data_IF_994009267544
#
_entry.id   IF_994009267544
#
_cell.length_a   1.000
_cell.length_b   1.000
_cell.length_c   1.000
_cell.angle_alpha   90.00
_cell.angle_beta   90.00
_cell.angle_gamma   90.00
#
_symmetry.space_group_name_H-M   'P 1'
#
loop_
_entity.id
_entity.type
_entity.pdbx_description
1 polymer ?
#
# COMPACT_ATOMS: atom_id res chain seq x y z
N UNK A 1 -10.98 17.14 -13.87
CA UNK A 1 -11.33 15.74 -14.32
C UNK A 1 -10.09 15.19 -14.24
N UNK A 2 -8.55 15.19 -14.54
CA UNK A 2 -7.60 14.32 -14.06
C UNK A 2 -7.91 13.79 -12.70
N UNK A 3 -8.06 14.94 -11.85
CA UNK A 3 -7.65 14.75 -10.39
C UNK A 3 -9.01 13.33 -10.03
N UNK A 4 -10.20 13.65 -10.39
CA UNK A 4 -11.39 12.76 -10.04
C UNK A 4 -10.98 11.70 -11.30
N UNK A 5 -10.36 11.50 -12.24
CA UNK A 5 -9.93 10.20 -12.61
C UNK A 5 -9.40 9.37 -11.57
N UNK A 6 -8.13 10.28 -11.30
CA UNK A 6 -7.13 9.88 -10.37
C UNK A 6 -7.10 9.10 -9.28
N UNK A 7 -8.49 9.49 -8.13
CA UNK A 7 -8.83 8.97 -6.97
C UNK A 7 -10.00 8.02 -7.37
N UNK A 8 -11.34 7.96 -8.53
CA UNK A 8 -11.45 7.12 -9.01
C UNK A 8 -10.67 5.76 -8.97
N UNK A 9 -9.79 6.03 -10.19
CA UNK A 9 -8.51 4.36 -10.65
C UNK A 9 -7.88 3.72 -9.05
N UNK A 10 -7.86 5.05 -8.21
CA UNK A 10 -7.21 4.51 -6.70
C UNK A 10 -8.05 4.05 -5.89
N UNK A 11 -9.32 3.84 -5.82
CA UNK A 11 -10.62 3.68 -5.48
C UNK A 11 -10.87 1.92 -5.66
N UNK A 12 -10.90 2.02 -7.30
CA UNK A 12 -11.23 0.89 -8.15
C UNK A 12 -9.79 -0.35 -7.77
N UNK A 13 -8.46 0.13 -8.20
CA UNK A 13 -8.11 -0.35 -7.46
C UNK A 13 -7.97 -1.20 -6.15
N UNK A 14 -7.87 -0.46 -5.06
CA UNK A 14 -8.19 -1.06 -3.93
C UNK A 14 -9.50 -1.92 -4.00
N UNK A 15 -10.18 -1.97 -4.63
CA UNK A 15 -11.19 -2.59 -4.15
C UNK A 15 -10.71 -4.19 -5.06
N UNK A 16 -10.15 -3.70 -6.38
CA UNK A 16 -9.68 -5.09 -6.86
C UNK A 16 -8.76 -6.00 -6.14
N UNK A 17 -7.76 -5.12 -5.19
CA UNK A 17 -6.61 -5.54 -4.10
C UNK A 17 -7.50 -6.16 -3.37
N UNK A 18 -8.54 -5.64 -2.59
CA UNK A 18 -8.95 -6.28 -1.57
C UNK A 18 -10.29 -7.39 -2.12
N UNK A 19 -10.43 -7.53 -3.00
CA UNK A 19 -11.18 -8.74 -3.60
C UNK A 19 -10.41 -9.65 -4.20
N UNK A 20 -9.23 -9.55 -4.66
CA UNK A 20 -8.15 -10.93 -4.62
C UNK A 20 -7.71 -11.35 -3.39
N UNK A 21 -7.43 -10.47 -2.34
CA UNK A 21 -6.48 -10.79 -0.81
C UNK A 21 -8.11 -11.68 -0.10
N UNK A 22 -9.32 -11.37 -0.81
CA UNK A 22 -10.31 -11.91 0.41
C UNK A 22 -10.66 -13.22 -0.27
N UNK A 23 -10.75 -13.49 -1.83
CA UNK A 23 -10.46 -14.67 -2.49
C UNK A 23 -9.26 -15.35 -2.23
N UNK A 24 -8.08 -15.24 -1.75
CA UNK A 24 -7.15 -15.86 -1.76
C UNK A 24 -7.72 -16.40 0.14
N UNK A 25 -7.90 -15.74 0.89
CA UNK A 25 -8.36 -16.07 2.08
C UNK A 25 -9.53 -16.97 2.16
N UNK A 26 -10.76 -16.83 1.31
CA UNK A 26 -11.64 -18.16 1.10
C UNK A 26 -10.98 -18.98 0.72
N UNK A 27 -9.96 -19.64 0.15
CA UNK A 27 -9.18 -20.92 -0.23
C UNK A 27 -9.23 -21.27 1.09
N UNK A 28 -9.01 -23.07 1.02
CA UNK A 28 -8.95 -23.73 1.94
C UNK A 28 -7.35 -23.79 2.65
N UNK A 29 -6.96 -24.86 3.31
CA UNK A 29 -5.36 -24.93 3.50
C UNK A 29 -4.72 -25.98 2.38
N UNK A 30 -5.43 -26.59 1.82
CA UNK A 30 -4.83 -26.55 0.70
C UNK A 30 -5.78 -26.45 -0.46
N UNK A 31 -4.69 -25.53 -2.12
CA UNK A 31 -5.44 -26.09 -3.03
C UNK A 31 -5.98 -26.36 -3.84
N UNK A 32 -6.49 -26.93 -5.17
CA UNK A 32 -6.73 -27.83 -5.56
C UNK A 32 -6.06 -28.77 -6.51
N UNK A 33 -4.51 -28.31 -6.46
CA UNK A 33 -3.76 -29.55 -6.99
C UNK A 33 -2.77 -29.65 -5.71
N UNK A 34 -3.27 -29.57 -4.45
CA UNK A 34 -2.87 -30.22 -3.04
C UNK A 34 -1.81 -29.83 -2.47
N UNK A 35 -1.34 -28.51 -2.64
CA UNK A 35 -0.13 -28.05 -2.38
C UNK A 35 -0.74 -26.81 -1.34
N UNK A 36 0.26 -26.05 0.10
CA UNK A 36 -0.10 -25.42 0.42
C UNK A 36 -0.86 -23.80 -0.24
N UNK A 37 -1.95 -23.78 0.65
CA UNK A 37 -2.30 -22.03 0.04
C UNK A 37 -0.84 -20.54 -0.01
N UNK A 38 -0.43 -20.65 -0.63
CA UNK A 38 0.77 -19.65 -0.54
C UNK A 38 0.07 -17.83 -0.37
N UNK A 39 0.59 -17.40 0.92
CA UNK A 39 0.24 -16.08 0.78
C UNK A 39 1.32 -14.99 -0.49
N UNK A 40 -0.12 -13.68 -0.72
CA UNK A 40 0.30 -12.57 -1.33
C UNK A 40 2.23 -12.93 -1.62
N UNK A 41 2.97 -12.71 -0.70
CA UNK A 41 4.43 -12.66 -0.16
C UNK A 41 5.28 -13.69 -0.22
N UNK A 42 5.90 -14.26 -0.55
CA UNK A 42 6.91 -15.26 0.12
C UNK A 42 7.62 -14.43 1.42
N UNK A 43 8.39 -15.81 1.83
CA UNK A 43 8.75 -14.99 3.33
C UNK A 43 9.96 -13.77 3.01
N UNK A 44 11.19 -14.05 2.00
CA UNK A 44 12.02 -12.35 1.18
C UNK A 44 11.08 -11.65 1.10
N UNK A 45 9.41 -11.35 0.85
CA UNK A 45 9.37 -10.58 -0.15
C UNK A 45 8.30 -9.94 0.91
N UNK A 46 8.18 -10.61 2.06
CA UNK A 46 7.28 -10.22 3.32
C UNK A 46 8.10 -9.61 3.94
N UNK A 47 9.29 -9.68 4.04
CA UNK A 47 10.37 -8.91 5.07
C UNK A 47 10.49 -7.71 3.90
N UNK A 48 11.13 -7.75 3.32
CA UNK A 48 10.90 -6.32 1.83
C UNK A 48 9.88 -5.77 2.20
N UNK A 49 8.58 -5.93 2.02
CA UNK A 49 7.27 -5.76 2.37
C UNK A 49 6.81 -4.75 3.30
N UNK A 50 7.37 -5.18 4.80
CA UNK A 50 7.52 -4.74 6.20
C UNK A 50 8.16 -3.79 6.00
N UNK A 51 9.35 -3.71 5.79
CA UNK A 51 10.45 -2.54 5.74
C UNK A 51 10.37 -1.51 4.87
N UNK A 52 9.56 -1.63 3.64
CA UNK A 52 8.98 -0.51 2.83
C UNK A 52 7.78 -0.12 3.66
N UNK A 53 6.98 -0.62 4.12
CA UNK A 53 5.53 -0.18 4.78
C UNK A 53 5.74 0.57 5.90
N UNK A 54 6.68 -0.06 6.65
CA UNK A 54 7.25 1.24 7.85
C UNK A 54 7.90 2.30 7.75
N UNK A 55 8.97 2.21 6.41
CA UNK A 55 9.58 3.29 5.86
C UNK A 55 8.52 4.24 5.64
N UNK A 56 7.34 4.12 4.68
CA UNK A 56 6.65 4.68 4.41
C UNK A 56 5.53 5.36 5.38
N UNK A 57 5.23 4.17 6.11
CA UNK A 57 4.47 4.38 7.73
C UNK A 57 5.46 5.76 8.45
N UNK A 58 6.39 5.91 8.52
CA UNK A 58 7.26 6.49 9.31
C UNK A 58 7.39 8.10 8.51
N UNK A 59 8.13 8.03 6.84
CA UNK A 59 7.69 9.43 6.00
C UNK A 59 6.28 9.68 6.34
N UNK A 60 5.06 9.29 6.06
CA UNK A 60 3.74 9.93 6.29
C UNK A 60 3.58 10.53 7.38
N UNK A 61 3.59 10.30 8.62
CA UNK A 61 3.72 10.39 10.10
C UNK A 61 4.73 11.99 10.28
N UNK A 62 6.09 12.10 9.64
CA UNK A 62 6.98 12.89 9.41
C UNK A 62 6.58 13.51 8.62
N UNK A 63 5.99 13.77 7.57
CA UNK A 63 5.31 14.59 7.00
C UNK A 63 3.88 15.20 7.39
N UNK A 64 3.26 14.61 7.98
CA UNK A 64 2.55 15.03 8.46
C UNK A 64 2.86 16.32 10.35
N UNK A 65 3.52 16.25 10.57
CA UNK A 65 4.24 16.87 11.81
C UNK A 65 5.26 17.63 11.02
N UNK A 66 5.60 17.62 9.83
CA UNK A 66 6.39 18.53 9.50
C UNK A 66 5.86 19.67 8.67
N UNK A 67 4.27 19.55 7.76
CA UNK A 67 4.10 19.36 6.26
C UNK A 67 4.80 19.90 5.77
N UNK A 68 5.68 18.93 5.32
CA UNK A 68 6.34 18.77 4.15
C UNK A 68 6.44 17.51 3.64
N UNK A 69 6.24 17.01 2.31
CA UNK A 69 6.64 15.89 1.94
C UNK A 69 7.25 16.03 0.55
N UNK A 70 8.20 15.09 0.66
CA UNK A 70 9.33 15.14 -0.64
C UNK A 70 8.41 13.94 -1.56
N UNK A 71 8.84 15.12 -3.15
CA UNK A 71 7.38 14.10 -4.11
C UNK A 71 8.23 12.87 -4.06
N UNK A 72 7.35 12.16 -4.07
CA UNK A 72 7.82 10.50 -4.68
C UNK A 72 7.17 9.72 -6.14
N UNK A 73 7.89 9.24 -7.13
CA UNK A 73 7.30 9.12 -7.78
C UNK A 73 8.23 9.49 -9.37
N UNK A 74 7.84 8.89 -10.22
CA UNK A 74 8.48 8.51 -11.51
C UNK A 74 8.76 10.47 -11.89
N UNK A 75 7.85 11.33 -11.75
CA UNK A 75 7.72 12.55 -12.23
C UNK A 75 8.27 13.97 -11.54
N UNK A 76 9.01 13.39 -10.45
CA UNK A 76 9.78 14.46 -9.59
C UNK A 76 11.12 14.16 -9.24
N UNK A 77 12.05 15.59 -9.56
CA UNK A 77 12.89 15.80 -9.54
C UNK A 77 13.59 16.21 -7.99
N UNK A 78 12.74 15.68 -6.58
CA UNK A 78 13.68 15.54 -5.50
C UNK A 78 12.96 16.86 -4.76
N UNK A 79 11.76 17.62 -5.44
CA UNK A 79 11.43 18.63 -5.33
C UNK A 79 10.53 18.14 -3.77
N UNK A 80 10.35 19.37 -2.51
CA UNK A 80 9.08 19.16 -0.91
C UNK A 80 8.33 20.08 -1.49
N UNK A 81 7.43 19.77 -1.52
CA UNK A 81 6.00 20.10 -1.00
C UNK A 81 5.56 20.65 0.06
N UNK A 82 5.45 21.83 0.68
CA UNK A 82 5.14 22.42 1.61
C UNK A 82 3.68 22.69 1.77
N UNK A 83 2.98 22.56 2.66
CA UNK A 83 1.43 22.30 3.08
C UNK A 83 1.14 23.59 2.99
N UNK A 84 2.33 24.85 3.42
CA UNK A 84 1.63 26.44 3.19
C UNK A 84 1.80 26.48 1.65
N UNK A 85 2.63 25.97 0.95
CA UNK A 85 2.75 26.70 -0.70
C UNK A 85 2.43 25.48 -1.41
N UNK A 86 2.17 24.62 -0.82
CA UNK A 86 1.51 23.78 -2.41
C UNK A 86 0.46 22.67 -1.93
N UNK A 87 -0.40 22.91 -1.06
CA UNK A 87 -1.66 22.34 -0.34
C UNK A 87 -2.17 21.20 -0.83
N UNK A 88 -2.12 21.27 -2.64
CA UNK A 88 -2.98 20.47 -3.24
C UNK A 88 -1.94 18.89 -3.26
N UNK A 89 -0.85 19.52 -3.87
CA UNK A 89 0.25 18.82 -4.30
C UNK A 89 0.72 18.14 -2.85
N UNK A 90 0.86 18.45 -1.80
CA UNK A 90 1.55 18.30 -0.73
C UNK A 90 0.04 16.79 -0.19
N UNK A 91 -1.40 17.66 -0.16
CA UNK A 91 -1.98 16.28 0.20
C UNK A 91 -2.47 14.85 -1.01
N UNK A 92 -2.05 15.57 -2.42
CA UNK A 92 -2.05 14.07 -3.66
C UNK A 92 -1.13 13.45 -2.68
N UNK A 93 0.30 13.76 -2.58
CA UNK A 93 1.32 12.93 -2.15
C UNK A 93 1.20 12.11 -0.53
N UNK A 94 0.58 13.10 0.27
CA UNK A 94 0.07 11.99 1.52
C UNK A 94 -1.13 10.83 0.98
N UNK A 95 -2.05 11.54 0.28
CA UNK A 95 -2.62 9.98 0.40
C UNK A 95 -2.22 8.96 -0.84
N UNK A 96 -1.58 9.29 -1.38
CA UNK A 96 -0.66 8.44 -1.69
C UNK A 96 -0.23 7.47 -1.55
N UNK A 97 0.98 7.81 -0.23
CA UNK A 97 1.91 7.38 0.24
C UNK A 97 0.75 6.62 1.45
N UNK A 98 -0.40 7.05 1.90
CA UNK A 98 -1.05 6.67 2.64
C UNK A 98 -1.95 4.85 1.98
N UNK A 99 -2.16 5.57 1.18
CA UNK A 99 -2.70 4.52 -0.42
C UNK A 99 -1.54 3.14 -0.23
N UNK A 100 -0.33 3.66 -0.22
CA UNK A 100 0.75 2.70 -0.54
C UNK A 100 0.84 1.71 0.82
N UNK A 101 0.85 2.45 1.95
CA UNK A 101 0.93 1.72 3.31
C UNK A 101 -0.56 0.45 3.38
N UNK A 102 -1.55 1.48 3.19
CA UNK A 102 -2.71 0.17 3.28
C UNK A 102 -2.95 -0.91 2.49
N UNK A 103 -2.31 -0.24 1.20
CA UNK A 103 -1.66 -1.68 0.42
C UNK A 103 -1.02 -2.52 0.53
N UNK A 104 0.38 -2.60 1.08
CA UNK A 104 1.30 -3.59 1.41
C UNK A 104 0.86 -3.62 3.04
N UNK A 105 0.00 -3.44 3.61
CA UNK A 105 -0.28 -3.52 5.01
C UNK A 105 -1.58 -4.92 4.81
N UNK A 106 -2.15 -4.25 3.44
CA UNK A 106 -3.36 -5.34 3.42
C UNK A 106 -2.67 -7.04 2.80
N UNK A 107 -1.42 -6.96 2.23
CA UNK A 107 -0.76 -7.48 2.03
C UNK A 107 -0.41 -8.71 3.15
N UNK A 108 0.30 -7.96 3.50
CA UNK A 108 1.25 -8.50 4.69
C UNK A 108 0.39 -9.40 5.24
N UNK A 109 -1.05 -8.48 5.88
CA UNK A 109 -2.32 -9.15 6.51
C UNK A 109 -2.79 -10.72 6.24
N UNK A 110 -3.16 -10.49 4.95
CA UNK A 110 -3.87 -11.61 4.50
C UNK A 110 -2.55 -12.75 3.85
N UNK A 111 -1.29 -12.77 4.26
CA UNK A 111 0.23 -13.50 4.21
C UNK A 111 0.08 -14.29 5.63
N UNK A 112 -0.03 -13.43 6.40
CA UNK A 112 0.07 -13.43 8.08
C UNK A 112 -1.02 -15.01 8.14
N UNK A 113 -2.42 -14.13 7.71
CA UNK A 113 -3.54 -15.41 8.13
C UNK A 113 -3.35 -16.61 7.32
N UNK A 114 -2.83 -16.47 6.33
CA UNK A 114 -2.42 -17.57 5.40
C UNK A 114 -2.05 -18.37 6.10
N UNK A 115 -0.50 -17.74 6.46
CA UNK A 115 0.48 -18.62 7.67
C UNK A 115 0.00 -19.20 8.23
N UNK A 116 -0.37 -18.48 9.18
CA UNK A 116 -0.94 -18.84 10.61
C UNK A 116 -2.43 -19.92 10.25
N UNK A 117 -2.78 -20.01 9.20
CA UNK A 117 -4.14 -20.96 9.07
C UNK A 117 -3.85 -22.20 9.46
N UNK A 118 -4.28 -22.77 10.78
CA UNK A 118 -4.04 -24.15 11.76
C UNK A 118 -5.43 -25.08 10.68
#
# INVERSE_FOLDING_TARGET
MRAFLYYALMLLLGYAWYRYGQKLLRKGYRDEKGELTQGLVGPVGFLLTAGVTCYLLFAMLRALVRGEVPCVGKGCAGQVYTLAAHAGEYWANMFFIAWCVLGLGYAMYVTLRIWFRA
#
